data_IF_728495183951
#
_entry.id   IF_728495183951
#
_cell.length_a   1.000
_cell.length_b   1.000
_cell.length_c   1.000
_cell.angle_alpha   90.00
_cell.angle_beta   90.00
_cell.angle_gamma   90.00
#
_symmetry.space_group_name_H-M   'P 1'
#
loop_
_entity.id
_entity.type
_entity.pdbx_description
1 polymer ?
#
# COMPACT_ATOMS: atom_id res chain seq x y z
N UNK A 1 -5.34 -9.54 -11.92
CA UNK A 1 -5.05 -8.12 -12.23
C UNK A 1 -4.51 -8.01 -13.23
N UNK A 2 -3.22 -8.30 -13.77
CA UNK A 2 -2.58 -7.68 -15.01
C UNK A 2 -3.94 -7.49 -16.54
N UNK A 3 -4.40 -8.45 -16.32
CA UNK A 3 -5.39 -8.93 -17.67
C UNK A 3 -6.69 -8.19 -17.47
N UNK A 4 -7.09 -7.56 -16.34
CA UNK A 4 -8.03 -6.58 -15.77
C UNK A 4 -8.30 -5.57 -16.65
N UNK A 5 -9.66 -4.72 -17.32
CA UNK A 5 -9.76 -3.54 -18.10
C UNK A 5 -8.88 -2.82 -17.14
N UNK A 6 -8.41 -1.76 -17.55
CA UNK A 6 -8.43 -0.43 -17.02
C UNK A 6 -9.19 0.35 -16.34
N UNK A 7 -10.21 0.62 -17.61
CA UNK A 7 -11.74 1.40 -18.00
C UNK A 7 -13.13 0.65 -17.11
N UNK A 8 -12.55 -0.55 -15.95
CA UNK A 8 -13.68 -0.69 -15.24
C UNK A 8 -13.02 -0.12 -13.73
N UNK A 9 -14.11 0.63 -12.96
CA UNK A 9 -14.01 1.27 -11.93
C UNK A 9 -14.65 0.11 -10.48
N UNK A 10 -14.06 -0.73 -10.51
CA UNK A 10 -14.41 -1.42 -9.43
C UNK A 10 -13.50 -1.42 -8.69
N UNK A 11 -14.20 -1.14 -6.75
CA UNK A 11 -13.83 -0.80 -6.10
C UNK A 11 -13.72 -1.91 -4.68
N UNK A 12 -12.42 -2.71 -4.55
CA UNK A 12 -12.81 -2.96 -2.99
C UNK A 12 -12.41 -2.17 -1.91
N UNK A 13 -13.57 -2.37 -0.75
CA UNK A 13 -13.36 -1.74 0.37
C UNK A 13 -12.95 -2.96 1.45
N UNK A 14 -11.95 -3.24 1.96
CA UNK A 14 -11.92 -4.43 2.85
C UNK A 14 -11.77 -4.08 4.27
N UNK A 15 -13.13 -3.55 4.48
CA UNK A 15 -13.66 -3.60 6.09
C UNK A 15 -14.44 -4.73 6.64
N UNK A 16 -12.99 -5.90 6.70
CA UNK A 16 -13.55 -6.73 7.53
C UNK A 16 -13.69 -6.92 8.57
N UNK A 17 -13.10 -5.82 9.52
CA UNK A 17 -13.77 -5.91 10.90
C UNK A 17 -13.35 -4.20 11.23
N UNK A 18 -14.19 -3.34 10.30
CA UNK A 18 -14.31 -1.98 10.42
C UNK A 18 -12.70 -1.79 9.67
N UNK A 19 -12.82 -0.05 9.37
CA UNK A 19 -11.98 0.84 8.69
C UNK A 19 -11.23 1.24 9.94
N UNK A 20 -9.54 1.46 9.59
CA UNK A 20 -9.22 1.89 10.56
C UNK A 20 -8.32 3.59 10.38
N UNK A 21 -7.09 3.84 10.44
CA UNK A 21 -6.98 5.04 10.17
C UNK A 21 -7.13 5.55 8.44
N UNK A 22 -7.17 6.57 8.51
CA UNK A 22 -8.02 7.83 8.98
C UNK A 22 -9.22 7.92 9.13
N UNK A 23 -10.07 6.77 8.55
CA UNK A 23 -11.71 6.47 8.73
C UNK A 23 -12.54 6.72 10.20
N UNK A 24 -11.73 5.57 11.34
CA UNK A 24 -12.02 5.34 12.43
C UNK A 24 -13.27 5.02 12.60
N UNK A 25 -13.91 3.95 11.58
CA UNK A 25 -15.21 3.21 11.65
C UNK A 25 -15.64 2.16 11.79
N UNK A 26 -15.56 1.11 13.17
CA UNK A 26 -15.66 0.16 13.62
C UNK A 26 -17.06 -0.54 12.99
N UNK A 27 -17.85 -0.01 12.28
CA UNK A 27 -19.52 -0.67 11.81
C UNK A 27 -18.89 -0.87 10.86
N UNK A 28 -18.65 -0.08 9.76
CA UNK A 28 -18.24 -0.18 8.23
C UNK A 28 -17.58 -1.50 8.02
N UNK A 29 -18.08 -2.28 6.43
CA UNK A 29 -17.66 -3.33 6.15
C UNK A 29 -17.19 -3.18 5.14
N UNK A 30 -17.05 -4.58 5.04
CA UNK A 30 -16.29 -5.01 3.95
C UNK A 30 -17.73 -5.02 2.67
N UNK A 31 -17.06 -4.34 0.99
CA UNK A 31 -18.20 -4.28 -0.15
C UNK A 31 -17.33 -4.26 -1.18
N UNK A 32 -17.95 -4.48 -2.58
CA UNK A 32 -17.34 -4.45 -3.52
C UNK A 32 -18.32 -3.48 -4.67
N UNK A 33 -17.70 -2.44 -5.35
CA UNK A 33 -18.80 -1.35 -5.46
C UNK A 33 -17.85 -0.90 -7.28
N UNK A 34 -19.11 -0.57 -8.43
CA UNK A 34 -18.50 -0.17 -9.63
C UNK A 34 -18.60 -1.89 -10.28
N UNK A 35 -19.19 -3.17 -9.86
CA UNK A 35 -19.48 -3.74 -10.56
C UNK A 35 -20.21 -3.67 -12.25
N UNK A 36 -20.50 -4.08 -13.21
CA UNK A 36 -21.01 -4.52 -14.61
C UNK A 36 -21.14 -5.54 -14.40
N UNK A 37 -22.05 -5.75 -16.11
CA UNK A 37 -21.78 -7.08 -16.55
C UNK A 37 -20.47 -7.57 -17.20
N UNK A 38 -19.51 -6.67 -17.46
CA UNK A 38 -18.06 -6.97 -17.53
C UNK A 38 -17.43 -7.58 -16.66
N UNK A 39 -17.59 -6.88 -15.61
CA UNK A 39 -16.62 -7.46 -14.49
C UNK A 39 -16.24 -9.31 -14.21
N UNK A 40 -15.63 -9.44 -14.17
CA UNK A 40 -15.10 -11.17 -14.00
C UNK A 40 -14.13 -11.05 -12.92
N UNK A 41 -13.58 -12.14 -12.51
CA UNK A 41 -12.69 -12.16 -11.62
C UNK A 41 -11.23 -11.63 -11.55
N UNK A 42 -10.57 -11.20 -12.75
CA UNK A 42 -9.22 -10.06 -12.76
C UNK A 42 -9.74 -8.76 -12.18
N UNK A 43 -11.32 -8.43 -12.41
CA UNK A 43 -11.65 -6.69 -12.27
C UNK A 43 -11.46 -7.19 -10.55
N UNK A 44 -11.81 -7.90 -10.37
CA UNK A 44 -11.99 -8.13 -8.76
C UNK A 44 -10.51 -8.51 -7.98
N UNK A 45 -9.87 -9.38 -8.66
CA UNK A 45 -8.74 -9.31 -8.13
C UNK A 45 -7.66 -7.83 -8.33
N UNK A 46 -7.94 -7.43 -9.02
CA UNK A 46 -7.55 -5.84 -9.30
C UNK A 46 -7.32 -5.08 -8.32
N UNK A 47 -8.83 -5.20 -8.03
CA UNK A 47 -9.96 -4.10 -6.95
C UNK A 47 -9.29 -4.72 -5.70
N UNK A 48 -9.02 -6.36 -4.91
CA UNK A 48 -8.57 -6.26 -4.26
C UNK A 48 -6.96 -5.93 -4.31
N UNK A 49 -6.37 -5.98 -5.01
CA UNK A 49 -4.87 -5.69 -4.74
C UNK A 49 -4.78 -4.03 -4.96
N UNK A 50 -5.30 -3.55 -5.46
CA UNK A 50 -5.64 -1.49 -5.23
C UNK A 50 -6.20 -1.29 -3.69
N UNK A 51 -7.01 -1.78 -3.11
CA UNK A 51 -7.24 -1.49 -2.28
C UNK A 51 -6.55 -1.08 -1.42
N UNK A 52 -5.48 -2.12 -1.42
CA UNK A 52 -4.24 -2.39 -0.22
C UNK A 52 -3.51 -0.40 -0.65
N UNK A 53 -2.96 -0.53 -2.13
CA UNK A 53 -2.36 0.96 -2.40
C UNK A 53 -3.41 2.34 -1.66
N UNK A 54 -4.84 2.17 -2.42
CA UNK A 54 -5.94 3.40 -1.71
C UNK A 54 -5.50 3.24 0.01
N UNK A 55 -5.44 2.20 0.65
CA UNK A 55 -5.36 2.63 2.19
C UNK A 55 -4.44 2.73 2.77
N UNK A 56 -2.69 2.64 1.90
CA UNK A 56 -1.65 3.20 2.07
C UNK A 56 -1.48 4.70 1.98
N UNK A 57 -2.72 4.89 0.75
CA UNK A 57 -2.46 6.73 0.09
C UNK A 57 -3.61 7.39 1.58
N UNK A 58 -4.14 7.06 1.69
CA UNK A 58 -5.06 7.58 2.44
C UNK A 58 -4.03 7.92 4.20
N UNK A 59 -3.41 6.69 4.67
CA UNK A 59 -2.63 6.67 5.48
C UNK A 59 -1.77 7.42 5.69
N UNK A 60 -0.65 7.62 4.51
CA UNK A 60 0.43 8.01 4.30
C UNK A 60 -0.04 9.93 4.07
N UNK A 61 -1.65 10.30 3.52
CA UNK A 61 -2.30 11.57 4.15
C UNK A 61 -2.51 11.82 4.85
N UNK A 62 -3.16 11.51 5.93
CA UNK A 62 -3.18 11.61 7.09
C UNK A 62 -2.07 11.66 8.50
N UNK A 63 -0.94 10.98 7.86
CA UNK A 63 0.57 11.03 8.74
C UNK A 63 1.10 12.34 8.19
N UNK A 64 0.51 12.89 6.96
CA UNK A 64 1.79 14.27 6.03
C UNK A 64 0.98 15.24 6.41
N UNK A 65 -0.68 14.80 7.31
CA UNK A 65 -1.24 16.06 7.79
C UNK A 65 -0.59 16.46 8.86
N UNK A 66 -0.43 15.26 9.34
CA UNK A 66 0.33 15.52 11.34
C UNK A 66 1.48 15.75 11.35
N UNK A 67 2.32 15.70 10.52
CA UNK A 67 3.73 15.76 9.85
C UNK A 67 4.24 17.12 9.51
N UNK A 68 4.83 18.00 9.84
CA UNK A 68 5.80 19.21 8.80
C UNK A 68 6.78 18.52 7.71
N UNK A 69 6.58 17.94 6.66
CA UNK A 69 7.73 17.19 6.03
C UNK A 69 8.18 17.84 4.78
N UNK A 70 9.23 18.42 4.79
CA UNK A 70 9.74 19.03 4.04
C UNK A 70 10.63 18.05 2.63
N UNK A 71 10.76 16.94 3.19
CA UNK A 71 11.56 15.58 2.68
C UNK A 71 10.86 14.82 1.97
N UNK A 72 11.37 14.35 0.28
CA UNK A 72 10.70 13.38 0.00
C UNK A 72 10.84 12.59 0.36
N UNK A 73 9.97 12.01 0.47
CA UNK A 73 9.89 10.75 1.99
C UNK A 73 9.71 9.23 0.24
N UNK A 74 10.70 8.39 0.40
CA UNK A 74 10.52 7.35 -0.24
C UNK A 74 9.75 5.97 0.63
N UNK A 75 8.80 5.61 0.06
CA UNK A 75 8.04 4.20 0.77
C UNK A 75 9.01 3.06 0.55
N UNK A 76 9.71 2.38 1.88
CA UNK A 76 10.14 1.51 1.78
C UNK A 76 9.27 0.25 2.32
N UNK A 77 8.61 -0.98 1.60
CA UNK A 77 7.83 -1.91 1.17
C UNK A 77 8.76 -3.16 1.61
N UNK A 78 7.51 -3.88 2.72
CA UNK A 78 8.26 -5.39 3.11
C UNK A 78 7.27 -6.21 3.31
N UNK A 79 7.31 -7.78 3.19
CA UNK A 79 5.81 -8.74 3.36
C UNK A 79 5.57 -9.33 2.35
N UNK A 80 4.63 -10.19 2.43
CA UNK A 80 4.60 -11.27 1.45
C UNK A 80 4.11 -10.48 -0.15
N UNK A 81 3.24 -9.23 0.02
CA UNK A 81 2.76 -9.09 -0.86
C UNK A 81 3.56 -8.19 -2.03
N UNK A 82 4.71 -7.52 -1.35
CA UNK A 82 5.84 -6.71 -2.13
C UNK A 82 6.17 -7.35 -3.27
N UNK A 83 5.79 -9.32 -3.27
CA UNK A 83 6.63 -10.17 -4.01
C UNK A 83 5.53 -10.10 -5.79
N UNK A 84 4.77 -9.28 -5.40
CA UNK A 84 4.20 -8.57 -6.70
C UNK A 84 4.45 -7.29 -7.22
N UNK A 85 5.39 -7.48 -8.52
CA UNK A 85 6.03 -6.16 -9.33
C UNK A 85 4.73 -5.45 -9.65
N UNK A 86 3.39 -6.15 -9.67
CA UNK A 86 2.45 -5.43 -10.82
C UNK A 86 1.17 -4.48 -9.39
N UNK A 87 1.69 -5.03 -8.25
CA UNK A 87 1.31 -4.40 -7.19
C UNK A 87 2.24 -3.20 -6.88
N UNK A 88 3.49 -3.37 -6.89
CA UNK A 88 4.59 -2.57 -6.21
C UNK A 88 4.71 -1.03 -7.06
N UNK A 89 4.38 -1.48 -8.27
CA UNK A 89 4.17 -0.33 -9.52
C UNK A 89 3.03 0.26 -9.27
N UNK A 90 1.82 -0.63 -9.44
CA UNK A 90 0.64 0.36 -9.12
C UNK A 90 0.44 1.19 -7.18
N UNK A 91 1.05 0.74 -6.65
CA UNK A 91 1.61 1.27 -5.37
C UNK A 91 2.15 2.47 -5.79
N UNK A 92 3.38 2.86 -6.39
CA UNK A 92 3.98 3.98 -6.71
C UNK A 92 3.30 4.85 -7.71
N UNK A 93 2.32 4.40 -8.38
CA UNK A 93 1.35 4.63 -9.79
C UNK A 93 0.47 6.00 -8.49
N UNK A 94 -0.34 5.19 -7.53
CA UNK A 94 -1.37 5.36 -6.61
C UNK A 94 -0.55 6.70 -5.30
N UNK A 95 0.27 6.15 -5.29
CA UNK A 95 1.47 7.20 -4.30
C UNK A 95 1.85 8.49 -4.95
N UNK A 96 1.99 8.43 -6.30
CA UNK A 96 3.09 9.32 -6.97
C UNK A 96 4.34 9.83 -6.50
N UNK A 97 4.90 8.80 -5.93
CA UNK A 97 6.19 8.48 -4.94
C UNK A 97 6.97 7.50 -5.09
N UNK A 98 8.01 7.00 -5.04
CA UNK A 98 8.87 6.21 -5.57
C UNK A 98 8.70 5.16 -4.05
N UNK A 99 9.13 3.91 -4.64
CA UNK A 99 8.65 2.81 -3.61
C UNK A 99 9.67 1.76 -4.10
N UNK A 100 10.53 1.28 -2.09
CA UNK A 100 11.57 0.98 -2.72
C UNK A 100 11.55 -0.21 -2.12
N UNK A 101 11.60 -1.87 -2.11
CA UNK A 101 11.31 -2.73 -2.34
C UNK A 101 12.61 -3.49 -1.29
N UNK A 102 12.76 -3.94 -0.43
CA UNK A 102 14.12 -4.39 -0.01
C UNK A 102 14.31 -6.08 -0.35
N UNK A 103 15.69 -6.31 -0.18
CA UNK A 103 15.91 -7.52 -1.05
C UNK A 103 15.39 -8.72 0.40
N UNK A 104 15.12 -8.29 1.22
CA UNK A 104 14.90 -9.43 2.44
C UNK A 104 13.52 -8.65 2.88
N UNK A 105 12.06 -9.45 2.24
CA UNK A 105 11.27 -9.37 2.63
C UNK A 105 10.70 -9.89 4.05
N UNK A 106 11.24 -9.96 4.94
CA UNK A 106 10.96 -10.62 6.17
C UNK A 106 10.99 -9.64 7.41
N UNK A 107 11.31 -8.42 7.26
CA UNK A 107 12.10 -7.48 8.11
C UNK A 107 11.36 -7.53 9.21
N UNK A 108 10.34 -7.80 9.93
CA UNK A 108 9.73 -8.09 11.72
C UNK A 108 10.42 -9.35 11.71
N UNK A 109 10.84 -9.99 11.26
CA UNK A 109 11.61 -11.91 11.85
C UNK A 109 13.29 -11.34 11.61
N UNK A 110 13.64 -10.44 10.77
CA UNK A 110 15.03 -9.42 10.74
C UNK A 110 15.19 -8.59 11.98
N UNK A 111 14.17 -8.29 12.21
CA UNK A 111 14.11 -6.74 13.47
C UNK A 111 14.21 -7.56 14.62
N UNK A 112 13.64 -8.63 14.88
CA UNK A 112 13.44 -9.43 16.27
C UNK A 112 14.77 -10.29 16.67
N UNK A 113 14.88 -11.02 15.39
CA UNK A 113 16.35 -11.86 15.54
C UNK A 113 18.10 -10.65 16.02
N UNK A 114 17.76 -9.45 15.17
CA UNK A 114 18.66 -8.25 15.73
C UNK A 114 18.17 -7.96 16.92
N UNK A 115 17.16 -7.69 17.67
CA UNK A 115 17.28 -7.13 19.00
C UNK A 115 17.39 -8.38 19.91
N UNK A 116 17.59 -10.08 19.27
CA UNK A 116 18.25 -10.30 20.18
C UNK A 116 19.44 -10.71 20.34
N UNK A 117 20.29 -10.25 18.87
CA UNK A 117 21.43 -11.04 18.41
C UNK A 117 21.77 -9.78 19.32
N UNK A 118 21.46 -8.12 19.13
CA UNK A 118 22.30 -7.22 19.69
C UNK A 118 22.12 -7.32 21.21
N UNK A 119 21.24 -7.77 21.90
CA UNK A 119 21.32 -8.01 23.14
C UNK A 119 22.21 -9.03 23.52
N UNK A 120 22.65 -10.07 23.04
CA UNK A 120 23.89 -10.98 23.38
C UNK A 120 24.80 -10.60 22.64
N UNK A 121 25.05 -9.49 22.18
CA UNK A 121 26.58 -8.97 21.61
C UNK A 121 26.94 -9.63 20.69
N UNK A 122 26.09 -10.41 19.56
CA UNK A 122 26.83 -11.25 18.36
C UNK A 122 26.39 -10.08 17.10
N UNK A 123 25.49 -9.48 17.03
CA UNK A 123 24.64 -7.98 16.29
C UNK A 123 25.42 -7.17 16.25
N UNK A 124 25.55 -6.24 15.14
CA UNK A 124 26.04 -4.82 15.46
C UNK A 124 25.00 -4.22 15.50
N UNK A 125 25.36 -3.14 16.20
CA UNK A 125 24.76 -1.35 16.90
C UNK A 125 23.16 -1.31 15.87
N UNK A 126 22.56 -0.66 16.16
CA UNK A 126 21.17 0.00 15.41
C UNK A 126 21.77 0.40 14.25
N UNK A 127 23.26 1.45 14.01
CA UNK A 127 23.49 1.97 12.83
C UNK A 127 24.14 0.75 11.80
N UNK A 128 25.40 0.07 12.48
CA UNK A 128 25.37 -1.06 11.52
C UNK A 128 24.32 -1.84 11.16
N UNK A 129 23.31 -2.21 11.33
CA UNK A 129 22.18 -3.06 11.11
C UNK A 129 21.33 -2.10 10.30
N UNK A 130 21.39 -0.75 10.26
CA UNK A 130 20.40 0.05 8.77
C UNK A 130 21.58 -0.19 8.07
N UNK A 131 22.72 -0.13 8.12
CA UNK A 131 23.61 -0.04 6.82
C UNK A 131 23.68 -1.97 6.11
N UNK A 132 23.01 -2.38 6.61
CA UNK A 132 22.65 -3.93 6.28
C UNK A 132 21.51 -4.01 5.19
N UNK A 133 21.12 -2.85 5.19
CA UNK A 133 19.29 -2.93 4.26
C UNK A 133 19.94 -2.29 3.17
N UNK A 134 19.38 -3.74 1.94
CA UNK A 134 19.95 -3.65 0.66
C UNK A 134 18.88 -3.46 -0.28
N UNK A 135 18.81 -2.29 -1.23
CA UNK A 135 17.70 -2.16 -2.22
C UNK A 135 17.48 -3.66 -3.26
N UNK A 136 16.61 -3.89 -3.10
CA UNK A 136 16.32 -5.04 -4.42
C UNK A 136 15.57 -4.26 -5.89
N UNK A 137 14.61 -3.66 -5.48
CA UNK A 137 14.07 -2.77 -6.89
C UNK A 137 13.28 -1.45 -5.68
N UNK A 138 13.59 -0.58 -7.37
CA UNK A 138 12.51 0.80 -7.11
C UNK A 138 11.42 0.79 -7.97
N UNK A 139 10.47 1.21 -7.91
CA UNK A 139 9.72 1.26 -8.78
C UNK A 139 9.07 2.91 -8.38
N UNK A 140 8.90 3.57 -10.00
CA UNK A 140 8.99 5.15 -9.62
C UNK A 140 7.43 5.12 -10.37
N UNK A 141 6.90 6.32 -10.59
CA UNK A 141 5.17 6.31 -10.54
C UNK A 141 5.37 6.46 -12.20
N UNK A 142 4.46 5.24 -13.24
CA UNK A 142 4.24 5.72 -14.45
C UNK A 142 3.02 6.51 -14.59
N UNK A 143 2.30 5.86 -14.11
CA UNK A 143 0.74 6.92 -13.84
C UNK A 143 0.31 8.10 -14.31
N UNK A 144 -0.03 8.56 -15.18
CA UNK A 144 -0.53 10.08 -15.59
C UNK A 144 -1.45 10.51 -14.26
N UNK A 145 -1.11 11.66 -13.79
CA UNK A 145 -1.55 12.41 -12.53
C UNK A 145 -3.07 12.26 -13.11
N UNK A 146 -3.37 12.78 -13.77
CA UNK A 146 -4.91 13.01 -14.23
C UNK A 146 -5.57 11.63 -13.94
N UNK A 147 -5.43 10.36 -14.52
CA UNK A 147 -5.50 8.80 -13.91
C UNK A 147 -5.56 8.55 -13.14
N UNK A 148 -4.24 9.04 -12.04
CA UNK A 148 -4.61 8.36 -10.78
C UNK A 148 -5.14 9.55 -10.06
N UNK A 149 -5.87 10.24 -10.37
CA UNK A 149 -6.65 11.38 -9.64
C UNK A 149 -7.89 10.97 -9.81
N UNK A 150 -8.39 10.14 -10.99
CA UNK A 150 -9.89 9.90 -11.03
C UNK A 150 -10.28 8.85 -10.70
N UNK A 151 -9.15 7.75 -10.17
CA UNK A 151 -9.01 6.60 -9.63
C UNK A 151 -8.82 6.83 -7.91
N UNK A 152 -8.38 8.24 -7.20
CA UNK A 152 -8.60 7.81 -6.10
C UNK A 152 -9.64 8.65 -5.76
N UNK A 153 -10.55 9.84 -6.68
CA UNK A 153 -11.49 10.05 -6.52
C UNK A 153 -12.66 9.02 -6.77
N UNK A 154 -12.63 7.77 -7.12
CA UNK A 154 -13.62 6.92 -7.05
C UNK A 154 -13.14 6.03 -6.02
N UNK A 155 -12.01 5.85 -5.31
CA UNK A 155 -11.73 5.26 -4.49
C UNK A 155 -12.55 5.99 -3.56
N UNK A 156 -12.18 6.90 -2.91
CA UNK A 156 -12.56 8.17 -1.84
C UNK A 156 -14.14 8.09 -1.77
N UNK A 157 -15.15 7.85 -2.84
CA UNK A 157 -16.75 8.35 -3.30
C UNK A 157 -17.33 6.38 -2.41
N UNK A 158 -16.31 5.17 -2.67
CA UNK A 158 -16.51 3.82 -2.52
C UNK A 158 -16.62 4.10 -1.30
N UNK A 159 -15.23 4.55 -0.21
CA UNK A 159 -15.65 4.72 1.10
C UNK A 159 -16.38 4.86 1.66
N UNK A 160 -17.19 6.37 1.09
CA UNK A 160 -18.17 6.87 1.31
C UNK A 160 -19.08 6.36 1.63
N UNK A 161 -19.41 5.27 1.07
CA UNK A 161 -20.37 4.37 0.59
C UNK A 161 -20.72 3.39 1.88
N UNK A 162 -19.44 3.12 2.29
CA UNK A 162 -19.98 2.03 3.47
C UNK A 162 -19.51 2.76 4.98
N UNK A 163 -19.45 3.84 4.99
CA UNK A 163 -19.25 5.10 6.57
C UNK A 163 -20.47 4.86 6.45
N UNK A 164 -20.61 4.39 8.30
CA UNK A 164 -21.85 4.05 8.90
C UNK A 164 -22.34 5.87 9.57
#
# INVERSE_FOLDING_TARGET
AQQADDNQDVYMIPAFTGLGAPWWDADARGALLGLTRGTGPAEIARAALESVCYQTLDLLTAMHADWDQSAETVLRVDGGMVASDWTMQRLADILQAPVDRAVIAETTALGAAWLAGSRAGVWPDQQGFADSWRLDKNFAPEMAVKVRDKKVDGWNKAVRRVLS
#
